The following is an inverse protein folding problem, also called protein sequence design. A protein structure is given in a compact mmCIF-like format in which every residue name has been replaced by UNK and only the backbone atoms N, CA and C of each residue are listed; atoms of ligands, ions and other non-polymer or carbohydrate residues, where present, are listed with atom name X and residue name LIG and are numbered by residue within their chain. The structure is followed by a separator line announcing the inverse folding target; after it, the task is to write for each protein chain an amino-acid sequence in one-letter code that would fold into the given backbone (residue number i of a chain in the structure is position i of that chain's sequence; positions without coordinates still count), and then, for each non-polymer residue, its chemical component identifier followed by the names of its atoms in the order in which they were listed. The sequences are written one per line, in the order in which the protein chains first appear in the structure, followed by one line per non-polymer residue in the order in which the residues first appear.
data_IF_243837717274
#
_entry.id   IF_243837717274
#
_cell.length_a   1.000
_cell.length_b   1.000
_cell.length_c   1.000
_cell.angle_alpha   90.00
_cell.angle_beta   90.00
_cell.angle_gamma   90.00
#
_symmetry.space_group_name_H-M   'P 1'
#
loop_
_entity.id
_entity.type
_entity.pdbx_description
1 polymer ?
#
# COMPACT_ATOMS: atom_id res chain seq x y z
N UNK A 1 -4.90 10.85 -13.16
CA UNK A 1 -5.19 9.95 -11.65
C UNK A 1 -7.36 10.43 -11.36
N UNK A 2 -7.86 10.00 -11.45
CA UNK A 2 -8.98 10.14 -10.52
C UNK A 2 -9.57 8.38 -9.40
N UNK A 3 -9.38 8.86 -8.19
CA UNK A 3 -9.63 7.76 -7.61
C UNK A 3 -11.31 7.57 -7.40
N UNK A 4 -12.25 6.21 -7.57
CA UNK A 4 -12.88 6.02 -7.38
C UNK A 4 -13.76 5.68 -6.25
N UNK A 5 -14.40 6.02 -5.34
CA UNK A 5 -15.43 5.58 -3.98
C UNK A 5 -16.40 5.84 -4.26
N UNK A 6 -16.84 4.49 -2.89
CA UNK A 6 -18.17 4.79 -2.86
C UNK A 6 -18.68 4.95 -1.31
N UNK A 7 -19.38 5.76 -0.80
CA UNK A 7 -20.13 6.23 0.94
C UNK A 7 -20.35 4.80 0.84
N UNK A 8 -19.98 4.44 2.53
CA UNK A 8 -20.14 3.65 3.18
C UNK A 8 -20.61 4.24 4.57
N UNK A 9 -21.33 3.05 5.50
CA UNK A 9 -21.86 3.81 6.77
C UNK A 9 -20.79 3.00 7.61
N UNK A 10 -20.76 4.21 8.93
CA UNK A 10 -20.03 2.96 9.62
C UNK A 10 -21.12 2.69 10.65
N UNK A 11 -21.01 1.31 11.50
CA UNK A 11 -22.06 0.39 11.59
C UNK A 11 -22.27 0.80 13.26
N UNK A 12 -23.34 0.88 13.70
CA UNK A 12 -23.30 1.74 15.05
C UNK A 12 -23.04 0.51 15.97
N UNK A 13 -22.40 0.43 16.65
CA UNK A 13 -21.91 -0.58 17.89
C UNK A 13 -23.59 -0.13 19.12
N UNK A 14 -23.68 -1.41 19.60
CA UNK A 14 -24.48 -1.42 20.83
C UNK A 14 -26.09 -0.42 20.19
N UNK A 15 -26.59 0.14 19.37
CA UNK A 15 -27.59 0.21 19.28
C UNK A 15 -27.45 1.26 19.65
N UNK A 16 -26.50 2.71 19.12
CA UNK A 16 -26.42 3.65 19.62
C UNK A 16 -27.70 5.27 19.22
N UNK A 17 -28.01 5.67 20.00
CA UNK A 17 -28.95 6.60 19.29
C UNK A 17 -27.83 8.13 18.83
N UNK A 18 -28.16 8.80 17.45
CA UNK A 18 -27.54 9.66 16.68
C UNK A 18 -27.81 9.65 15.14
N UNK A 19 -27.20 10.49 14.22
CA UNK A 19 -26.83 10.13 13.13
C UNK A 19 -26.31 9.00 12.32
N UNK A 20 -26.32 8.08 11.69
CA UNK A 20 -25.12 7.65 10.74
C UNK A 20 -23.79 8.57 10.72
N UNK A 21 -22.72 8.18 10.61
CA UNK A 21 -21.77 8.65 9.88
C UNK A 21 -21.05 7.87 8.76
N UNK A 22 -21.10 8.90 7.75
CA UNK A 22 -20.79 8.51 5.89
C UNK A 22 -19.73 8.47 5.85
N UNK A 23 -18.59 7.71 5.28
CA UNK A 23 -17.55 8.21 5.18
C UNK A 23 -16.97 7.60 3.44
N UNK A 24 -16.26 8.12 3.07
CA UNK A 24 -15.82 7.81 1.81
C UNK A 24 -14.69 6.48 1.84
N UNK A 25 -15.20 5.52 0.88
CA UNK A 25 -14.14 4.10 0.96
C UNK A 25 -13.68 4.26 -0.54
N UNK A 26 -12.08 4.17 -1.22
CA UNK A 26 -11.78 4.00 -2.26
C UNK A 26 -12.10 2.60 -2.56
N UNK A 27 -12.28 2.23 -3.88
CA UNK A 27 -12.52 1.01 -4.54
C UNK A 27 -11.32 0.64 -4.84
N UNK A 28 -11.08 -0.79 -4.59
CA UNK A 28 -9.91 -1.14 -5.03
C UNK A 28 -9.94 -1.55 -6.57
N UNK A 29 -8.61 -1.30 -7.51
CA UNK A 29 -9.11 -2.31 -8.58
C UNK A 29 -7.91 -3.08 -8.60
N UNK A 30 -7.72 -3.73 -7.09
CA UNK A 30 -6.92 -5.23 -7.29
C UNK A 30 -5.18 -4.61 -6.49
N UNK A 31 -4.63 -5.78 -6.20
CA UNK A 31 -3.25 -5.79 -5.42
C UNK A 31 -2.17 -5.51 -6.73
N UNK A 32 -1.38 -5.16 -6.87
CA UNK A 32 -0.26 -5.46 -7.56
C UNK A 32 1.09 -6.48 -6.82
N UNK A 33 1.34 -7.73 -6.83
CA UNK A 33 2.24 -8.42 -6.07
C UNK A 33 3.59 -8.06 -6.96
N UNK A 34 4.59 -8.54 -5.45
CA UNK A 34 6.17 -7.71 -6.04
C UNK A 34 6.52 -8.47 -7.28
N UNK A 35 6.46 -9.38 -7.87
CA UNK A 35 6.32 -10.03 -9.35
C UNK A 35 6.18 -8.90 -9.90
N UNK A 36 4.93 -8.21 -10.02
CA UNK A 36 4.45 -6.98 -11.28
C UNK A 36 5.28 -6.22 -10.73
N UNK A 37 5.75 -5.83 -9.61
CA UNK A 37 6.22 -4.26 -9.31
C UNK A 37 7.69 -4.16 -10.16
N UNK A 38 8.71 -5.80 -9.86
CA UNK A 38 9.40 -5.99 -10.31
C UNK A 38 9.82 -6.15 -11.34
N UNK A 39 8.83 -6.85 -12.56
CA UNK A 39 8.70 -6.77 -14.03
C UNK A 39 8.12 -5.12 -14.13
N UNK A 40 7.30 -4.48 -13.78
CA UNK A 40 6.76 -2.99 -14.10
C UNK A 40 8.45 -1.86 -14.05
N UNK A 41 9.08 -2.11 -13.11
CA UNK A 41 10.47 -1.24 -12.99
C UNK A 41 11.40 -1.69 -13.73
N UNK A 42 11.30 -2.83 -13.92
CA UNK A 42 12.51 -3.82 -15.06
C UNK A 42 12.09 -2.89 -16.44
N UNK A 43 10.95 -3.11 -16.53
CA UNK A 43 10.60 -2.51 -18.00
C UNK A 43 10.83 -1.35 -18.37
N UNK A 44 10.34 -0.07 -17.37
CA UNK A 44 11.24 1.13 -17.46
C UNK A 44 12.41 1.37 -17.13
N UNK A 45 12.89 0.62 -16.86
CA UNK A 45 14.80 1.24 -16.10
C UNK A 45 15.54 -0.54 -16.72
N UNK A 46 16.75 -0.21 -17.51
CA UNK A 46 16.86 -0.93 -18.41
C UNK A 46 17.54 -2.32 -17.35
N UNK A 47 17.14 -2.57 -16.15
CA UNK A 47 17.18 -3.47 -15.53
C UNK A 47 16.73 -4.96 -15.16
N UNK A 48 17.26 -6.03 -14.77
CA UNK A 48 16.59 -7.05 -14.38
C UNK A 48 15.70 -7.28 -13.72
N UNK A 49 14.36 -8.09 -13.97
CA UNK A 49 13.40 -8.08 -12.48
C UNK A 49 14.22 -8.53 -11.70
N UNK A 50 15.18 -9.65 -11.40
CA UNK A 50 15.73 -10.07 -10.43
C UNK A 50 16.40 -8.70 -9.71
N UNK A 51 17.53 -8.09 -10.71
CA UNK A 51 17.76 -6.99 -9.76
C UNK A 51 17.16 -6.45 -9.09
N UNK A 52 16.20 -5.94 -9.24
CA UNK A 52 15.06 -4.93 -9.09
C UNK A 52 14.73 -5.47 -7.28
N UNK A 53 14.39 -6.83 -7.74
CA UNK A 53 13.82 -7.46 -6.87
C UNK A 53 15.16 -8.01 -5.36
N UNK A 54 16.44 -7.47 -5.91
CA UNK A 54 17.19 -7.40 -4.36
C UNK A 54 17.88 -6.41 -3.89
N UNK A 55 17.45 -5.50 -5.14
CA UNK A 55 17.36 -3.99 -5.00
C UNK A 55 16.28 -3.81 -3.53
N UNK A 56 15.03 -3.81 -3.80
CA UNK A 56 13.61 -3.58 -2.68
C UNK A 56 13.87 -4.74 -1.33
N UNK A 57 14.45 -6.02 -1.48
CA UNK A 57 14.53 -6.53 -0.24
C UNK A 57 15.79 -6.33 0.18
N UNK A 58 16.78 -5.85 -0.04
CA UNK A 58 18.14 -5.18 0.56
C UNK A 58 17.48 -3.41 0.43
N UNK A 59 16.57 -2.88 0.16
CA UNK A 59 16.05 -1.60 0.95
C UNK A 59 14.87 -1.58 1.77
N UNK A 60 14.25 -2.93 2.08
CA UNK A 60 13.40 -3.67 3.46
C UNK A 60 14.52 -3.61 4.26
N UNK A 61 15.24 -4.36 4.66
CA UNK A 61 16.25 -4.64 5.29
C UNK A 61 17.04 -3.20 6.27
N UNK A 62 17.46 -2.31 5.00
CA UNK A 62 17.89 -0.87 5.59
C UNK A 62 16.80 -0.06 6.65
N UNK A 63 15.48 -0.50 5.83
CA UNK A 63 14.24 0.06 6.90
C UNK A 63 14.29 -0.31 7.71
N UNK A 64 14.17 -2.24 8.15
CA UNK A 64 14.09 -2.46 9.46
C UNK A 64 15.07 -2.41 10.09
N UNK A 65 16.33 -2.05 9.64
CA UNK A 65 17.83 -1.56 10.81
C UNK A 65 17.51 0.04 11.32
N UNK A 66 16.94 1.16 10.54
CA UNK A 66 17.02 2.18 10.97
C UNK A 66 16.05 2.29 11.54
N UNK A 67 14.63 1.43 12.20
CA UNK A 67 13.55 1.23 13.07
C UNK A 67 13.93 0.86 14.36
N UNK A 68 15.25 -0.61 14.22
CA UNK A 68 15.66 -0.77 14.99
C UNK A 68 16.50 0.07 15.96
N UNK A 69 17.07 0.53 15.38
CA UNK A 69 18.13 2.22 15.32
C UNK A 69 17.28 2.70 16.52
N UNK A 70 15.60 2.80 16.29
CA UNK A 70 15.22 4.04 16.99
C UNK A 70 15.33 5.35 15.68
N UNK A 71 15.22 4.84 14.72
CA UNK A 71 15.62 6.29 13.49
C UNK A 71 14.67 6.61 12.91
N UNK A 72 14.22 7.70 12.50
CA UNK A 72 12.97 7.82 11.37
C UNK A 72 13.21 7.57 9.87
N UNK A 73 12.58 7.08 9.12
CA UNK A 73 13.06 6.59 7.57
C UNK A 73 11.57 7.54 6.47
#
# INVERSE_FOLDING_TARGET
MSIKFKAYYTPKPNGRKGMRLTHARAISRGTYNLEKVCRLISERSAVSSAEVKSVLDSFAWVVELALEDGCHI
#
